data_IF_538970769105
#
_entry.id   IF_538970769105
#
_cell.length_a   1.000
_cell.length_b   1.000
_cell.length_c   1.000
_cell.angle_alpha   90.00
_cell.angle_beta   90.00
_cell.angle_gamma   90.00
#
_symmetry.space_group_name_H-M   'P 1'
#
loop_
_entity.id
_entity.type
_entity.pdbx_description
1 polymer ?
#
# COMPACT_ATOMS: atom_id res chain seq x y z
N UNK A 1 8.72 13.97 36.11
CA UNK A 1 8.39 12.94 35.18
C UNK A 1 9.11 11.83 34.68
N UNK A 2 8.72 10.72 34.99
CA UNK A 2 9.61 9.75 34.10
C UNK A 2 8.59 9.33 33.33
N UNK A 3 9.09 9.32 31.77
CA UNK A 3 8.38 9.05 30.42
C UNK A 3 8.15 7.46 30.93
N UNK A 4 6.84 6.99 30.80
CA UNK A 4 6.08 5.69 31.05
C UNK A 4 6.80 4.70 30.07
N UNK A 5 6.57 5.30 28.75
CA UNK A 5 6.94 4.32 28.01
C UNK A 5 8.40 4.65 27.03
N UNK A 6 9.56 4.26 27.29
CA UNK A 6 10.79 4.36 26.99
C UNK A 6 11.00 3.83 26.03
N UNK A 7 12.36 3.74 25.15
CA UNK A 7 12.73 2.60 23.96
C UNK A 7 12.62 1.06 24.60
N UNK A 8 11.78 0.55 23.78
CA UNK A 8 12.02 -0.85 23.98
C UNK A 8 12.94 -1.80 23.85
N UNK A 9 13.12 -2.94 24.76
CA UNK A 9 14.41 -3.49 24.59
C UNK A 9 14.65 -4.04 23.84
N UNK A 10 15.44 -5.13 22.82
CA UNK A 10 15.17 -6.44 22.63
C UNK A 10 14.76 -7.76 23.72
N UNK A 11 14.38 -8.21 24.19
CA UNK A 11 13.64 -9.01 25.33
C UNK A 11 13.76 -10.37 25.01
N UNK A 12 13.47 -10.87 23.16
CA UNK A 12 13.00 -12.36 23.19
C UNK A 12 14.15 -13.03 22.54
N UNK A 13 14.52 -14.23 22.96
CA UNK A 13 15.74 -15.16 22.12
C UNK A 13 14.78 -16.37 21.35
N UNK A 14 13.21 -16.27 21.18
CA UNK A 14 12.63 -16.82 20.21
C UNK A 14 11.18 -16.81 20.38
N UNK A 15 10.88 -16.91 18.61
CA UNK A 15 9.48 -16.99 18.30
C UNK A 15 8.41 -17.78 19.13
N UNK A 16 8.92 -18.70 19.85
CA UNK A 16 7.62 -19.29 21.19
C UNK A 16 7.97 -18.37 22.47
N UNK A 17 8.49 -17.37 22.53
CA UNK A 17 8.68 -16.91 23.22
C UNK A 17 7.97 -15.42 22.94
N UNK A 18 7.85 -15.03 22.07
CA UNK A 18 7.06 -13.77 21.22
C UNK A 18 5.43 -14.41 21.54
N UNK A 19 5.52 -15.49 20.77
CA UNK A 19 4.07 -15.95 20.36
C UNK A 19 2.92 -16.25 21.68
N UNK A 20 3.90 -16.23 22.61
CA UNK A 20 3.24 -16.58 24.32
C UNK A 20 3.18 -15.38 24.61
N UNK A 21 4.11 -14.49 24.73
CA UNK A 21 3.88 -13.29 25.35
C UNK A 21 2.84 -12.04 24.72
N UNK A 22 2.70 -12.53 23.38
CA UNK A 22 1.45 -12.00 22.22
C UNK A 22 0.27 -13.02 22.94
N UNK A 23 0.19 -13.95 23.01
CA UNK A 23 -0.90 -14.80 23.67
C UNK A 23 -1.39 -14.12 25.43
N UNK A 24 -0.12 -14.70 26.17
CA UNK A 24 -0.62 -13.97 27.79
C UNK A 24 -0.97 -11.96 27.37
N UNK A 25 -0.17 -11.48 26.21
CA UNK A 25 -0.70 -9.69 26.42
C UNK A 25 -2.21 -9.85 25.92
N UNK A 26 -3.02 -10.80 25.07
CA UNK A 26 -4.29 -11.19 24.68
C UNK A 26 -4.85 -10.75 23.43
N UNK A 27 -3.53 -10.40 22.74
CA UNK A 27 -3.06 -10.55 21.51
C UNK A 27 -4.40 -11.80 20.98
N UNK A 28 -5.15 -12.12 20.47
CA UNK A 28 -6.00 -13.12 20.31
C UNK A 28 -6.11 -12.95 18.40
N UNK A 29 -5.68 -11.89 17.72
CA UNK A 29 -5.80 -11.04 16.44
C UNK A 29 -5.46 -10.07 16.23
N UNK A 30 -4.75 -9.92 14.99
CA UNK A 30 -4.06 -8.64 14.68
C UNK A 30 -4.26 -8.81 13.12
N UNK A 31 -3.71 -7.54 11.97
CA UNK A 31 -4.24 -7.44 11.06
C UNK A 31 -2.89 -6.73 10.66
N UNK A 32 -2.38 -7.20 9.11
CA UNK A 32 -1.07 -6.79 8.44
C UNK A 32 -1.45 -6.19 7.57
N UNK A 33 -0.82 -4.73 7.31
CA UNK A 33 -0.65 -4.53 6.09
C UNK A 33 0.73 -4.16 5.22
N UNK A 34 0.72 -4.00 3.97
CA UNK A 34 1.95 -4.30 3.37
C UNK A 34 2.06 -3.04 2.79
N UNK A 35 3.95 -2.33 3.07
CA UNK A 35 3.86 -1.01 1.92
C UNK A 35 5.41 -1.65 1.27
N UNK A 36 5.13 -1.41 0.09
CA UNK A 36 6.13 -1.53 -0.85
C UNK A 36 6.69 -0.04 -1.37
N UNK A 37 8.20 -0.20 -0.87
CA UNK A 37 8.93 1.02 -1.75
C UNK A 37 9.06 0.60 -3.16
N UNK A 38 8.92 1.58 -3.40
CA UNK A 38 9.10 1.39 -5.64
C UNK A 38 9.58 2.98 -6.05
N UNK A 39 11.02 3.21 -5.38
CA UNK A 39 11.59 4.50 -5.36
C UNK A 39 12.81 3.90 -6.33
N UNK A 40 13.44 4.74 -7.48
CA UNK A 40 14.54 4.31 -7.77
C UNK A 40 15.77 4.21 -7.26
N UNK A 41 15.84 4.42 -6.14
CA UNK A 41 17.36 3.76 -5.26
C UNK A 41 16.97 2.49 -5.54
N UNK A 42 16.27 1.82 -5.56
CA UNK A 42 16.31 0.10 -5.88
C UNK A 42 17.18 -0.42 -6.91
N UNK A 43 17.36 0.72 -7.86
CA UNK A 43 18.63 0.17 -9.17
C UNK A 43 19.50 0.34 -9.00
N UNK A 44 19.91 0.79 -7.67
CA UNK A 44 21.36 0.86 -7.43
C UNK A 44 21.81 0.38 -6.38
N UNK A 45 20.72 0.07 -4.95
CA UNK A 45 21.03 -0.16 -3.74
C UNK A 45 21.05 -1.65 -3.21
N UNK A 46 21.48 -2.36 -4.48
CA UNK A 46 21.60 -4.02 -4.61
C UNK A 46 22.59 -4.46 -5.00
N UNK A 47 23.67 -2.87 -5.34
CA UNK A 47 24.92 -3.29 -5.72
C UNK A 47 25.74 -4.15 -5.29
N UNK A 48 25.89 -4.46 -3.75
CA UNK A 48 27.03 -5.23 -3.13
C UNK A 48 25.77 -6.62 -2.20
N UNK A 49 24.32 -6.17 -2.29
CA UNK A 49 23.53 -7.51 -1.61
C UNK A 49 22.50 -8.27 -2.44
N UNK A 50 23.10 -7.79 -3.86
CA UNK A 50 21.86 -8.29 -4.95
C UNK A 50 22.76 -8.59 -5.77
N UNK A 51 24.20 -8.84 -6.21
CA UNK A 51 24.89 -8.87 -7.00
C UNK A 51 24.84 -7.65 -8.42
N UNK A 52 24.55 -6.06 -7.43
CA UNK A 52 24.59 -5.07 -8.99
C UNK A 52 23.13 -5.03 -9.46
N UNK A 53 22.46 -6.14 -9.35
CA UNK A 53 21.22 -5.61 -10.14
C UNK A 53 20.26 -5.02 -8.78
N UNK A 54 19.48 -4.05 -9.77
CA UNK A 54 18.07 -3.90 -8.64
C UNK A 54 17.07 -4.96 -7.82
N UNK A 55 16.80 -4.28 -6.73
CA UNK A 55 16.38 -4.53 -5.78
C UNK A 55 14.87 -5.63 -6.16
N UNK A 56 14.41 -4.63 -6.74
CA UNK A 56 13.30 -5.13 -7.91
C UNK A 56 13.31 -6.26 -8.95
N UNK A 57 14.32 -6.69 -8.72
CA UNK A 57 14.70 -7.50 -10.35
C UNK A 57 13.70 -9.08 -10.04
N UNK A 58 13.01 -9.03 -11.34
CA UNK A 58 12.09 -10.47 -11.70
C UNK A 58 12.98 -11.64 -12.25
N UNK A 59 13.47 -12.35 -11.42
CA UNK A 59 14.23 -14.02 -12.36
C UNK A 59 13.22 -15.24 -11.59
N UNK A 60 14.20 -16.44 -11.57
CA UNK A 60 14.36 -17.43 -10.94
C UNK A 60 14.52 -17.27 -9.77
N UNK A 61 15.62 -16.22 -9.16
CA UNK A 61 15.47 -16.23 -7.55
C UNK A 61 14.75 -15.64 -6.83
N UNK A 62 13.76 -15.66 -5.85
CA UNK A 62 13.63 -14.56 -5.20
C UNK A 62 14.26 -13.46 -5.18
N UNK A 63 13.88 -11.95 -5.34
CA UNK A 63 15.02 -10.80 -4.89
C UNK A 63 14.38 -10.33 -3.25
N UNK A 64 15.31 -9.88 -2.91
CA UNK A 64 15.21 -8.93 -1.26
C UNK A 64 13.44 -8.83 -1.19
N UNK A 65 12.78 -8.19 -1.59
CA UNK A 65 11.55 -7.97 -1.13
C UNK A 65 10.73 -9.34 -1.15
N UNK A 66 10.51 -9.71 -2.18
CA UNK A 66 10.08 -10.66 -2.61
C UNK A 66 10.33 -12.03 -0.89
N UNK A 67 11.97 -12.59 -0.53
CA UNK A 67 11.95 -12.65 0.41
C UNK A 67 11.29 -12.51 1.77
N UNK A 68 11.30 -11.00 1.69
CA UNK A 68 10.80 -10.44 2.88
C UNK A 68 9.58 -10.61 2.90
N UNK A 69 8.95 -10.90 2.15
CA UNK A 69 6.85 -11.17 1.89
C UNK A 69 6.57 -12.27 2.22
N UNK A 70 7.55 -13.10 1.83
CA UNK A 70 7.16 -14.58 2.12
C UNK A 70 7.55 -14.73 3.48
N UNK A 71 8.22 -14.87 4.22
CA UNK A 71 9.23 -14.68 5.31
C UNK A 71 8.34 -14.03 6.50
N UNK A 72 7.84 -13.21 6.36
CA UNK A 72 7.17 -12.06 7.42
C UNK A 72 5.25 -12.84 7.01
N UNK A 73 5.13 -13.04 5.73
CA UNK A 73 4.27 -13.44 5.59
C UNK A 73 3.46 -15.09 6.47
N UNK A 74 4.74 -15.85 5.96
CA UNK A 74 4.45 -17.11 7.33
C UNK A 74 4.64 -17.13 8.53
N UNK A 75 5.41 -15.63 8.87
CA UNK A 75 5.60 -15.43 10.46
C UNK A 75 3.68 -14.85 11.32
N UNK A 76 3.43 -14.03 10.52
CA UNK A 76 2.03 -12.74 10.53
C UNK A 76 0.96 -13.73 10.12
N UNK A 77 0.71 -14.94 9.23
CA UNK A 77 -0.47 -15.51 8.88
C UNK A 77 -0.63 -16.56 10.08
N UNK A 78 -0.05 -16.29 10.66
CA UNK A 78 -0.64 -17.39 12.27
C UNK A 78 -1.38 -16.13 13.71
N UNK A 79 -0.70 -14.80 13.20
CA UNK A 79 -1.58 -13.72 13.82
C UNK A 79 -2.58 -13.06 13.05
N UNK A 80 -3.04 -12.91 11.63
CA UNK A 80 -3.80 -12.68 11.15
C UNK A 80 -5.13 -13.42 11.15
N UNK A 81 -5.83 -12.42 11.42
CA UNK A 81 -7.51 -12.72 11.85
C UNK A 81 -7.95 -13.84 10.50
N UNK A 82 -7.88 -12.79 9.18
CA UNK A 82 -8.93 -12.64 7.95
C UNK A 82 -8.07 -12.61 7.02
N UNK A 83 -7.03 -13.09 7.16
CA UNK A 83 -5.93 -13.31 5.96
C UNK A 83 -6.05 -12.62 4.68
N UNK A 84 -6.93 -11.41 5.07
CA UNK A 84 -6.88 -10.11 3.95
C UNK A 84 -5.82 -9.09 4.48
N UNK A 85 -5.05 -8.82 3.53
CA UNK A 85 -4.03 -8.47 3.58
C UNK A 85 -3.48 -7.08 2.61
N UNK A 86 -4.55 -5.56 2.96
CA UNK A 86 -4.06 -4.65 2.56
C UNK A 86 -2.72 -4.11 1.82
N UNK A 87 -2.66 -4.14 0.08
CA UNK A 87 -0.87 -3.99 0.15
C UNK A 87 -0.93 -2.94 -0.93
N UNK A 88 0.11 -2.11 -0.89
CA UNK A 88 0.14 -0.59 -1.22
C UNK A 88 1.60 -0.35 -1.50
N UNK A 89 1.80 0.33 -3.19
CA UNK A 89 2.88 0.78 -3.08
C UNK A 89 3.22 2.18 -3.21
N UNK A 90 4.59 3.04 -3.61
CA UNK A 90 4.56 3.93 -3.20
C UNK A 90 6.24 4.59 -3.57
N UNK A 91 6.34 5.47 -4.28
CA UNK A 91 7.64 5.79 -4.47
C UNK A 91 8.07 6.26 -6.01
N UNK A 92 6.82 5.68 -7.12
CA UNK A 92 6.85 5.41 -8.24
C UNK A 92 6.58 6.80 -9.12
N UNK A 93 6.62 7.03 -10.60
CA UNK A 93 6.43 7.73 -11.30
C UNK A 93 4.51 8.53 -11.05
N UNK A 94 3.79 7.58 -10.57
CA UNK A 94 2.68 7.85 -10.15
C UNK A 94 2.46 8.44 -8.66
N UNK A 95 2.67 7.89 -7.76
CA UNK A 95 2.69 8.70 -6.53
C UNK A 95 4.45 9.28 -5.81
N UNK A 96 5.29 9.71 -6.26
CA UNK A 96 6.52 9.90 -5.51
C UNK A 96 6.23 10.14 -4.32
N UNK A 97 6.61 11.53 -3.93
CA UNK A 97 6.90 11.25 -1.91
C UNK A 97 5.21 11.95 -1.47
N UNK A 98 3.60 11.45 -2.44
CA UNK A 98 2.65 12.11 -1.86
C UNK A 98 1.64 11.05 -1.83
N UNK A 99 1.54 10.20 -2.81
CA UNK A 99 0.60 9.11 -2.73
C UNK A 99 1.24 7.91 -2.32
N UNK A 100 0.14 6.82 -2.53
CA UNK A 100 0.11 5.34 -2.16
C UNK A 100 -0.38 4.69 -3.48
N UNK A 101 -0.41 3.77 -4.17
CA UNK A 101 -1.15 3.34 -5.39
C UNK A 101 -1.66 1.50 -4.39
N UNK A 102 -2.99 1.45 -4.49
CA UNK A 102 -3.49 0.19 -3.50
C UNK A 102 -2.98 -0.99 -5.07
N UNK A 103 -2.72 -1.84 -4.46
CA UNK A 103 -2.53 -3.41 -5.66
C UNK A 103 -3.61 -3.98 -6.49
N UNK A 104 -4.57 -3.16 -6.14
CA UNK A 104 -5.85 -3.77 -7.13
C UNK A 104 -6.70 -2.26 -7.29
N UNK A 105 -7.06 -2.23 -8.51
CA UNK A 105 -8.00 -1.09 -8.57
C UNK A 105 -9.43 -0.81 -7.74
N UNK A 106 -10.21 -1.83 -7.50
CA UNK A 106 -11.52 -1.77 -6.62
C UNK A 106 -10.64 -1.70 -5.05
N UNK A 107 -9.22 -1.40 -4.90
CA UNK A 107 -9.01 -1.71 -3.44
C UNK A 107 -8.82 -2.67 -2.26
N UNK A 108 -9.16 -4.02 -3.22
CA UNK A 108 -9.41 -4.75 -2.61
C UNK A 108 -8.35 -5.73 -1.64
N UNK A 109 -8.21 -5.88 -0.76
CA UNK A 109 -7.21 -6.88 0.05
C UNK A 109 -6.66 -7.55 -0.77
N UNK A 110 -4.94 -8.34 -0.50
CA UNK A 110 -4.75 -9.39 -0.88
C UNK A 110 -5.06 -10.70 -0.05
N UNK A 111 -5.62 -11.83 -0.70
CA UNK A 111 -5.73 -12.81 0.34
C UNK A 111 -4.69 -13.89 0.51
N UNK A 112 -4.18 -13.40 2.04
CA UNK A 112 -2.82 -13.98 2.03
C UNK A 112 -1.65 -13.34 1.32
N UNK A 113 -0.71 -13.98 2.06
CA UNK A 113 0.70 -13.30 1.47
C UNK A 113 1.48 -13.80 -0.15
N UNK A 114 0.80 -15.54 -0.55
CA UNK A 114 0.84 -15.97 -1.50
C UNK A 114 0.37 -14.93 -2.97
N UNK A 115 -1.16 -14.24 -2.72
CA UNK A 115 -1.21 -13.50 -3.42
C UNK A 115 -0.42 -11.96 -3.47
N UNK A 116 -0.64 -11.95 -2.38
CA UNK A 116 0.45 -10.34 -2.38
C UNK A 116 1.98 -10.54 -2.70
N UNK A 117 2.26 -11.68 -2.67
CA UNK A 117 3.63 -12.37 -4.05
C UNK A 117 3.73 -12.02 -4.91
N UNK A 118 2.38 -12.42 -6.02
CA UNK A 118 2.35 -12.86 -6.84
C UNK A 118 2.12 -11.56 -7.75
N UNK A 119 0.78 -10.85 -6.92
CA UNK A 119 0.09 -9.39 -7.41
C UNK A 119 1.32 -8.21 -7.03
N UNK A 120 2.69 -8.47 -6.56
CA UNK A 120 3.84 -7.80 -6.72
C UNK A 120 4.72 -8.13 -8.29
N UNK A 121 5.01 -9.42 -8.28
CA UNK A 121 5.58 -9.62 -9.58
C UNK A 121 4.54 -9.67 -10.34
N UNK A 122 3.53 -9.13 -10.79
CA UNK A 122 2.80 -9.03 -11.98
C UNK A 122 3.15 -7.47 -12.13
N UNK A 123 2.85 -6.27 -10.76
CA UNK A 123 3.31 -5.09 -10.93
C UNK A 123 4.41 -4.35 -11.44
N UNK A 124 5.81 -5.40 -10.65
CA UNK A 124 7.13 -4.23 -10.66
C UNK A 124 7.24 -4.41 -12.31
N UNK A 125 7.06 -5.47 -13.29
CA UNK A 125 7.16 -4.69 -14.63
C UNK A 125 6.85 -3.47 -15.62
N UNK A 126 5.61 -3.33 -14.85
CA UNK A 126 4.96 -2.07 -14.93
C UNK A 126 4.50 -0.93 -14.36
N UNK A 127 5.57 -0.55 -13.47
CA UNK A 127 5.85 -0.01 -12.39
C UNK A 127 7.51 1.17 -13.17
N UNK A 128 7.50 2.35 -12.61
CA UNK A 128 8.35 3.18 -13.31
C UNK A 128 9.00 4.08 -11.99
N UNK A 129 10.17 3.17 -11.50
CA UNK A 129 10.71 3.65 -10.85
C UNK A 129 10.92 5.17 -10.39
N UNK A 130 10.65 5.90 -9.19
CA UNK A 130 11.09 7.43 -9.09
C UNK A 130 11.22 7.79 -7.56
N UNK A 131 10.95 8.59 -7.31
CA UNK A 131 11.15 9.40 -5.94
C UNK A 131 10.51 10.72 -5.69
N UNK A 132 10.63 11.53 -5.13
CA UNK A 132 11.54 11.74 -3.87
C UNK A 132 11.08 10.30 -3.23
N UNK A 133 11.43 10.13 -1.66
CA UNK A 133 11.28 9.24 -1.06
C UNK A 133 10.71 9.46 0.53
N UNK A 134 9.50 9.39 0.82
CA UNK A 134 8.71 9.28 1.65
C UNK A 134 7.72 8.51 2.69
N UNK A 135 8.61 8.01 3.84
CA UNK A 135 7.18 7.09 4.43
C UNK A 135 6.28 7.26 4.97
N UNK A 136 5.94 8.77 4.95
CA UNK A 136 4.63 9.94 5.21
C UNK A 136 3.35 9.18 4.63
N UNK A 137 3.59 9.03 2.98
CA UNK A 137 1.66 8.28 2.68
C UNK A 137 1.41 7.11 2.71
N UNK A 138 2.41 6.30 3.52
CA UNK A 138 2.48 4.83 3.49
C UNK A 138 1.76 4.89 5.04
N UNK A 139 2.31 5.63 5.59
CA UNK A 139 1.50 5.52 7.49
C UNK A 139 0.84 6.30 7.43
N UNK A 140 0.23 7.36 6.95
CA UNK A 140 -1.18 7.91 6.90
C UNK A 140 -2.04 6.77 5.82
N UNK A 141 -2.08 6.00 5.46
CA UNK A 141 -2.84 4.89 4.83
C UNK A 141 -3.15 3.73 5.83
N UNK A 142 -2.09 3.82 6.24
CA UNK A 142 -2.18 2.95 7.37
C UNK A 142 -2.90 3.20 8.74
N UNK A 143 -2.72 4.65 8.78
CA UNK A 143 -3.71 5.65 9.68
C UNK A 143 -5.30 5.22 9.28
N UNK A 144 -5.52 5.45 8.07
CA UNK A 144 -6.70 5.43 7.19
C UNK A 144 -7.39 3.80 7.56
N UNK A 145 -6.52 2.90 7.43
CA UNK A 145 -6.93 1.19 7.47
C UNK A 145 -7.92 1.40 8.71
N UNK A 146 -6.84 1.92 9.60
CA UNK A 146 -6.76 1.68 11.31
C UNK A 146 -7.87 1.96 11.94
N UNK A 147 -8.59 3.31 11.25
CA UNK A 147 -10.16 4.19 11.12
C UNK A 147 -11.19 3.36 10.93
N UNK A 148 -10.89 2.53 9.62
CA UNK A 148 -12.02 2.27 8.67
C UNK A 148 -12.08 0.55 9.26
N UNK A 149 -11.54 0.15 9.90
CA UNK A 149 -11.72 -1.17 10.85
C UNK A 149 -12.42 -0.76 12.28
N UNK A 150 -12.51 0.38 12.47
CA UNK A 150 -12.89 0.79 13.83
C UNK A 150 -12.23 1.08 14.95
N UNK A 151 -10.88 0.70 14.32
CA UNK A 151 -9.80 1.16 15.83
C UNK A 151 -9.12 -0.36 15.80
N UNK A 152 -8.99 -1.33 15.43
CA UNK A 152 -8.77 -2.32 15.63
C UNK A 152 -6.92 -2.44 15.21
N UNK A 153 -6.61 -3.57 16.01
CA UNK A 153 -4.91 -3.16 15.97
C UNK A 153 -4.71 -3.60 14.53
N UNK A 154 -3.40 -3.06 13.97
CA UNK A 154 -2.73 -3.19 12.76
C UNK A 154 -1.36 -3.32 13.03
N UNK A 155 -0.32 -3.89 12.32
CA UNK A 155 1.19 -3.99 12.09
C UNK A 155 1.22 -3.41 10.72
N UNK A 156 1.66 -2.53 10.48
CA UNK A 156 2.31 -1.96 9.24
C UNK A 156 3.86 -2.47 9.05
N UNK A 157 4.13 -3.15 8.20
CA UNK A 157 5.23 -3.94 7.19
C UNK A 157 5.53 -2.66 5.89
N UNK A 158 6.39 -2.05 6.50
CA UNK A 158 6.62 -1.13 5.21
C UNK A 158 8.56 -1.83 4.61
N UNK A 159 8.57 -2.16 3.99
CA UNK A 159 9.48 -3.28 3.06
C UNK A 159 10.39 -2.14 2.12
N UNK A 160 11.29 -1.55 2.50
CA UNK A 160 12.17 -0.11 1.46
C UNK A 160 13.45 -0.82 1.49
N UNK A 161 14.37 0.32 0.75
CA UNK A 161 16.35 0.34 0.89
C UNK A 161 16.41 1.40 1.86
N UNK A 162 16.02 2.16 2.55
CA UNK A 162 16.43 2.84 3.55
C UNK A 162 16.73 4.13 3.16
N UNK A 163 16.28 4.56 1.59
CA UNK A 163 17.34 5.75 1.04
C UNK A 163 16.15 6.84 1.35
N UNK A 164 15.47 7.14 2.65
CA UNK A 164 14.70 8.92 2.40
C UNK A 164 15.68 9.64 1.45
N UNK A 165 14.73 10.78 1.13
CA UNK A 165 15.55 11.76 0.39
C UNK A 165 15.79 13.21 0.94
N UNK A 166 17.21 13.21 1.27
CA UNK A 166 17.70 14.24 2.05
C UNK A 166 18.14 15.30 0.81
N UNK A 167 18.05 16.65 1.24
CA UNK A 167 17.61 17.61 -0.14
C UNK A 167 19.38 18.17 0.02
N UNK A 168 19.90 18.21 -1.01
CA UNK A 168 21.52 19.00 -1.30
C UNK A 168 21.91 20.02 -0.44
N UNK A 169 20.57 21.07 0.05
CA UNK A 169 20.68 22.24 0.74
C UNK A 169 20.92 21.85 2.30
N UNK A 170 20.20 20.50 2.64
CA UNK A 170 20.34 20.50 4.29
C UNK A 170 21.80 20.51 4.66
N UNK A 171 22.25 21.41 5.88
CA UNK A 171 23.16 21.57 6.83
C UNK A 171 23.32 20.34 7.17
N UNK A 172 24.33 19.98 7.87
CA UNK A 172 24.48 18.89 8.96
C UNK A 172 23.80 19.11 9.79
N UNK A 173 22.78 18.00 9.97
CA UNK A 173 22.22 18.34 11.30
C UNK A 173 20.43 18.81 11.22
N UNK A 174 20.39 18.99 10.09
CA UNK A 174 18.77 19.41 9.85
C UNK A 174 18.22 18.57 8.90
N UNK A 175 16.90 18.12 9.66
CA UNK A 175 16.01 17.26 8.68
C UNK A 175 15.70 17.69 7.29
N UNK A 176 14.93 16.74 6.49
CA UNK A 176 14.97 16.91 4.90
C UNK A 176 13.23 17.40 5.46
N UNK A 177 12.47 18.01 3.99
CA UNK A 177 11.20 17.82 4.12
C UNK A 177 11.08 16.73 4.54
N UNK A 178 11.05 15.42 3.80
CA UNK A 178 10.84 14.13 3.25
C UNK A 178 11.06 13.20 4.68
N UNK A 179 12.11 13.67 5.87
CA UNK A 179 12.51 13.31 6.99
C UNK A 179 11.62 13.63 8.09
N UNK A 180 11.62 15.04 7.89
CA UNK A 180 10.04 15.73 8.83
C UNK A 180 8.55 15.00 8.30
N UNK A 181 8.10 15.00 7.78
CA UNK A 181 7.13 14.25 6.51
C UNK A 181 6.66 13.22 7.39
N UNK A 182 8.00 12.24 7.61
CA UNK A 182 7.66 10.98 7.60
C UNK A 182 8.35 10.45 9.36
N UNK A 183 8.69 11.67 10.30
CA UNK A 183 8.58 11.94 11.68
C UNK A 183 7.04 12.31 12.04
N UNK A 184 6.89 12.89 11.42
CA UNK A 184 5.43 13.90 11.53
C UNK A 184 4.29 12.77 11.76
N UNK A 185 4.33 11.83 10.55
CA UNK A 185 3.33 11.01 10.32
C UNK A 185 3.33 9.55 11.52
N UNK A 186 4.95 9.17 11.94
CA UNK A 186 5.26 8.64 12.93
C UNK A 186 4.63 8.76 14.23
N UNK A 187 4.71 10.33 15.02
CA UNK A 187 4.33 10.47 16.03
C UNK A 187 2.88 10.57 16.07
N UNK A 188 2.05 10.96 14.38
CA UNK A 188 0.36 10.80 14.84
C UNK A 188 0.34 9.30 14.32
N UNK A 189 0.87 8.52 13.76
CA UNK A 189 0.44 7.52 14.13
C UNK A 189 0.53 6.36 15.80
N UNK A 190 1.72 6.86 16.42
CA UNK A 190 1.49 6.82 17.51
C UNK A 190 0.25 7.06 18.81
N UNK A 191 -0.68 7.75 17.89
CA UNK A 191 -2.25 7.54 19.04
C UNK A 191 -3.18 6.94 18.48
N UNK A 192 -2.69 5.83 17.45
CA UNK A 192 -3.51 4.69 17.01
C UNK A 192 -3.15 3.53 17.40
N UNK A 193 -3.83 2.34 17.33
CA UNK A 193 -3.44 0.92 17.36
C UNK A 193 -2.68 0.46 16.46
N UNK A 194 -1.43 1.24 16.12
CA UNK A 194 -0.72 0.69 14.96
C UNK A 194 0.69 0.53 15.24
N UNK A 195 1.38 -0.45 14.89
CA UNK A 195 2.77 -0.54 15.01
C UNK A 195 3.41 -0.93 13.88
N UNK A 196 4.52 -0.10 13.53
CA UNK A 196 5.20 0.10 12.75
C UNK A 196 6.60 -0.93 12.23
N UNK A 197 6.65 -1.38 11.26
CA UNK A 197 8.04 -2.23 11.32
C UNK A 197 8.54 -2.09 9.94
N UNK A 198 9.75 -1.71 9.91
CA UNK A 198 10.44 -1.32 8.10
C UNK A 198 11.32 -2.40 8.62
N UNK A 199 11.21 -2.98 6.99
CA UNK A 199 12.28 -4.24 6.65
C UNK A 199 13.26 -3.46 5.74
N UNK A 200 14.21 -3.52 6.10
CA UNK A 200 15.38 -2.46 5.38
C UNK A 200 15.77 -3.98 4.39
N UNK A 201 15.74 -3.59 3.22
CA UNK A 201 16.29 -4.34 2.17
C UNK A 201 17.46 -3.85 0.94
N UNK A 202 18.81 -4.52 0.71
CA UNK A 202 19.81 -3.54 0.07
C UNK A 202 21.14 -3.04 0.64
N UNK A 203 21.76 -2.53 0.11
CA UNK A 203 23.26 -2.17 1.00
C UNK A 203 23.06 -0.95 1.63
N UNK A 204 21.33 -0.81 2.04
CA UNK A 204 21.63 0.81 3.15
C UNK A 204 21.86 2.30 2.54
N UNK A 205 22.55 3.08 3.11
CA UNK A 205 22.75 2.91 4.33
C UNK A 205 22.22 3.20 5.68
N UNK A 206 21.70 2.61 6.68
CA UNK A 206 20.48 2.47 7.80
C UNK A 206 20.64 3.76 9.14
N UNK A 207 21.23 4.33 8.91
CA UNK A 207 22.04 5.00 10.41
C UNK A 207 20.86 5.92 10.19
N UNK A 208 19.76 5.78 9.76
CA UNK A 208 18.55 6.94 9.97
C UNK A 208 17.28 6.35 10.42
N UNK A 209 17.19 4.81 9.93
CA UNK A 209 15.94 4.10 10.45
C UNK A 209 16.77 3.41 11.62
N UNK A 210 17.57 3.40 11.96
CA UNK A 210 18.03 3.63 13.53
C UNK A 210 18.16 4.54 14.52
N UNK A 211 17.81 6.04 13.91
CA UNK A 211 17.57 7.13 14.74
C UNK A 211 16.12 6.94 15.09
N UNK A 212 15.48 6.22 13.87
CA UNK A 212 13.94 6.58 13.77
C UNK A 212 13.37 5.55 15.08
N UNK A 213 13.85 4.39 14.96
CA UNK A 213 13.60 3.29 16.42
C UNK A 213 13.76 4.05 17.51
N UNK A 214 15.49 4.57 17.74
CA UNK A 214 15.62 4.58 19.36
C UNK A 214 15.14 6.36 19.68
N UNK A 215 14.78 7.14 18.67
CA UNK A 215 15.03 8.77 19.52
C UNK A 215 14.16 9.58 18.44
N UNK A 216 13.02 9.42 18.48
CA UNK A 216 11.54 9.90 17.73
C UNK A 216 11.35 10.56 19.32
N UNK A 217 11.32 12.17 19.42
CA UNK A 217 10.72 12.83 20.33
C UNK A 217 9.16 12.85 20.25
N UNK A 218 8.21 13.20 21.32
CA UNK A 218 7.04 13.29 21.15
C UNK A 218 5.63 12.01 20.71
N UNK A 219 6.41 11.17 20.51
CA UNK A 219 5.27 9.58 20.32
C UNK A 219 4.69 9.51 22.05
N UNK A 220 3.80 8.84 21.74
CA UNK A 220 2.55 8.01 22.76
C UNK A 220 2.96 7.18 23.12
N UNK A 221 3.80 6.22 22.76
CA UNK A 221 4.56 5.34 22.74
C UNK A 221 5.50 4.78 21.91
N UNK A 222 6.16 3.46 22.27
CA UNK A 222 7.08 3.24 20.94
C UNK A 222 6.65 2.69 19.92
N UNK A 223 6.31 2.96 18.87
CA UNK A 223 5.53 2.42 17.53
C UNK A 223 6.11 1.94 16.17
N UNK A 224 7.37 1.94 16.38
CA UNK A 224 7.98 1.57 15.05
C UNK A 224 9.58 0.89 15.31
N UNK A 225 9.42 0.02 14.85
CA UNK A 225 10.61 -1.03 14.98
C UNK A 225 11.61 -1.12 13.50
N UNK A 226 12.82 -1.17 13.43
CA UNK A 226 13.64 -0.85 12.53
C UNK A 226 14.09 -2.62 11.99
N UNK A 227 14.45 -3.26 11.34
CA UNK A 227 15.37 -4.40 10.94
C UNK A 227 15.87 -4.45 9.63
N UNK A 228 17.30 -4.77 9.78
CA UNK A 228 18.06 -4.87 8.50
C UNK A 228 17.91 -6.41 8.01
N UNK A 229 17.24 -6.66 7.11
CA UNK A 229 17.13 -7.78 6.57
C UNK A 229 18.03 -8.23 5.74
N UNK A 230 19.08 -7.43 5.30
CA UNK A 230 19.91 -7.70 4.34
C UNK A 230 21.45 -8.32 5.11
N UNK A 231 21.28 -7.69 6.31
CA UNK A 231 22.21 -8.27 7.41
C UNK A 231 22.16 -9.18 8.31
N UNK A 232 20.75 -9.73 8.40
CA UNK A 232 20.50 -11.39 9.00
C UNK A 232 20.48 -12.10 7.66
N UNK A 233 20.41 -11.44 6.45
CA UNK A 233 20.14 -12.62 5.40
C UNK A 233 21.96 -13.49 4.53
N UNK A 234 22.54 -12.08 5.01
CA UNK A 234 23.97 -12.34 4.79
C UNK A 234 24.90 -13.42 6.21
N UNK A 235 24.34 -13.43 7.10
CA UNK A 235 24.98 -14.50 8.30
C UNK A 235 25.65 -15.72 7.77
N UNK A 236 26.55 -16.21 8.25
CA UNK A 236 26.89 -17.64 7.90
C UNK A 236 25.90 -18.65 8.67
N UNK A 237 25.07 -18.91 8.48
CA UNK A 237 23.90 -19.25 9.26
C UNK A 237 23.31 -20.19 8.22
N UNK A 238 22.18 -21.25 8.80
CA UNK A 238 21.60 -22.52 7.67
C UNK A 238 20.18 -21.28 7.46
N UNK A 239 19.76 -21.86 6.54
CA UNK A 239 18.74 -20.47 6.17
C UNK A 239 17.06 -20.57 6.91
N UNK A 240 17.10 -21.76 7.56
CA UNK A 240 15.80 -21.73 8.39
C UNK A 240 16.00 -20.58 9.71
N UNK A 241 17.04 -20.93 10.16
CA UNK A 241 17.98 -20.13 11.32
C UNK A 241 17.86 -18.43 11.17
N UNK A 242 18.13 -18.39 9.90
CA UNK A 242 18.13 -16.85 9.64
C UNK A 242 16.78 -16.36 9.67
N UNK A 243 15.65 -17.33 8.77
CA UNK A 243 14.39 -16.56 8.91
C UNK A 243 13.70 -16.58 10.07
N UNK A 244 14.04 -17.50 11.34
CA UNK A 244 13.75 -17.32 12.71
C UNK A 244 14.23 -16.01 13.18
N UNK A 245 15.33 -15.77 12.80
CA UNK A 245 16.26 -14.54 13.71
C UNK A 245 15.65 -13.27 12.79
N UNK A 246 14.86 -13.18 11.68
CA UNK A 246 14.21 -12.31 10.83
C UNK A 246 12.98 -12.16 11.48
N UNK A 247 12.22 -12.98 11.50
CA UNK A 247 10.91 -13.41 12.67
C UNK A 247 11.17 -12.27 13.35
N UNK A 248 11.72 -12.83 14.35
CA UNK A 248 11.91 -12.72 15.90
C UNK A 248 12.03 -11.29 15.79
N UNK A 249 13.26 -10.59 15.12
CA UNK A 249 13.33 -9.09 15.25
C UNK A 249 12.31 -8.17 14.61
N UNK A 250 11.82 -8.94 13.50
CA UNK A 250 10.32 -7.71 13.34
C UNK A 250 9.04 -7.74 14.31
N UNK A 251 9.01 -9.05 15.39
CA UNK A 251 8.16 -8.98 16.01
C UNK A 251 8.33 -8.73 17.46
N UNK A 252 10.17 -8.25 17.64
CA UNK A 252 10.58 -8.01 18.90
C UNK A 252 9.60 -7.07 19.92
N UNK A 253 9.29 -6.00 19.27
CA UNK A 253 8.65 -4.94 19.47
C UNK A 253 7.20 -4.94 19.81
N UNK A 254 6.43 -5.90 18.70
CA UNK A 254 5.27 -6.01 18.51
C UNK A 254 4.43 -6.04 19.89
N UNK A 255 4.83 -7.63 20.66
CA UNK A 255 4.28 -7.63 22.13
C UNK A 255 4.50 -6.04 23.22
N UNK A 256 5.43 -5.66 23.15
CA UNK A 256 5.29 -4.50 24.14
C UNK A 256 4.63 -3.23 23.63
N UNK A 257 4.49 -2.72 21.94
CA UNK A 257 3.73 -2.42 21.20
C UNK A 257 2.07 -2.44 21.91
N UNK A 258 2.20 -3.66 21.29
CA UNK A 258 0.56 -4.08 21.88
C UNK A 258 -0.19 -3.70 23.89
N UNK A 259 0.96 -4.17 23.90
CA UNK A 259 0.42 -3.72 25.84
C UNK A 259 0.27 -2.29 26.11
N UNK A 260 0.95 -1.26 25.37
CA UNK A 260 0.96 -0.09 25.50
C UNK A 260 -0.09 0.21 24.79
N UNK A 261 -0.67 0.03 23.57
CA UNK A 261 -2.13 0.36 23.04
C UNK A 261 -3.13 0.13 23.95
N UNK A 262 -3.00 -0.94 24.63
CA UNK A 262 -4.43 -1.47 25.76
C UNK A 262 -4.09 -0.63 27.07
N UNK A 263 -2.96 -0.15 27.19
CA UNK A 263 -2.83 0.85 28.33
C UNK A 263 -3.37 2.07 28.24
N UNK A 264 -2.96 2.64 26.93
CA UNK A 264 -3.40 4.32 26.43
C UNK A 264 -4.51 4.24 26.28
N UNK A 265 -6.14 2.77 26.10
CA UNK A 265 -6.80 2.96 26.12
C UNK A 265 -7.06 3.16 24.45
N UNK A 266 -6.41 2.90 23.84
CA UNK A 266 -7.12 3.37 22.52
C UNK A 266 -7.03 2.33 21.37
N UNK A 267 -7.16 1.06 21.90
CA UNK A 267 -7.45 0.08 21.13
C UNK A 267 -9.35 0.04 20.47
N UNK A 268 -9.82 -0.30 19.40
CA UNK A 268 -10.95 -0.30 19.71
C UNK A 268 -11.72 0.96 19.09
N UNK A 269 -10.65 2.43 19.42
CA UNK A 269 -11.43 3.50 19.08
C UNK A 269 -11.01 4.42 18.12
N UNK A 270 -12.36 4.90 17.51
CA UNK A 270 -12.16 5.59 15.93
C UNK A 270 -11.46 6.92 16.42
N UNK A 271 -10.78 7.92 16.21
CA UNK A 271 -9.77 8.71 16.44
C UNK A 271 -10.56 10.21 15.80
N UNK A 272 -11.17 10.06 14.82
CA UNK A 272 -11.60 10.74 13.89
C UNK A 272 -10.93 12.45 13.43
N UNK A 273 -10.07 12.13 13.73
CA UNK A 273 -9.03 13.11 13.09
C UNK A 273 -7.96 13.00 11.91
N UNK A 274 -8.25 11.51 11.63
CA UNK A 274 -6.92 10.97 10.53
C UNK A 274 -7.39 11.50 9.24
N UNK A 275 -6.08 11.73 8.47
CA UNK A 275 -6.67 12.44 6.80
C UNK A 275 -6.94 11.34 6.13
N UNK A 276 -8.15 11.54 5.87
CA UNK A 276 -8.75 10.12 5.00
C UNK A 276 -8.06 9.73 3.31
N UNK A 277 -6.99 9.21 3.58
CA UNK A 277 -6.27 9.31 2.49
C UNK A 277 -7.04 8.10 1.81
N UNK A 278 -6.88 8.57 0.21
CA UNK A 278 -7.42 7.48 -0.65
C UNK A 278 -6.33 7.12 -1.68
N UNK A 279 -6.15 5.83 -2.20
CA UNK A 279 -4.98 5.08 -2.84
C UNK A 279 -5.55 5.39 -3.92
N UNK A 280 -4.57 5.79 -4.61
CA UNK A 280 -4.05 5.62 -6.50
C UNK A 280 -4.72 4.35 -6.91
N UNK A 281 -5.22 3.96 -8.11
CA UNK A 281 -5.11 3.13 -8.98
C UNK A 281 -3.98 2.21 -8.83
N UNK A 282 -3.65 0.83 -9.18
CA UNK A 282 -2.40 0.62 -9.69
C UNK A 282 -1.48 0.83 -11.33
N UNK A 283 -0.58 1.32 -11.12
CA UNK A 283 0.10 2.44 -12.24
C UNK A 283 -0.29 1.27 -13.67
N UNK A 284 -0.31 -0.02 -13.45
CA UNK A 284 -0.68 -0.93 -14.82
C UNK A 284 -1.53 -0.89 -15.25
N UNK A 285 -1.93 -0.10 -16.38
CA UNK A 285 -3.45 -0.22 -16.90
C UNK A 285 -3.73 -1.75 -17.14
N UNK A 286 -4.97 -2.17 -16.35
CA UNK A 286 -6.51 -2.93 -16.59
C UNK A 286 -5.54 -4.66 -16.51
N UNK A 287 -4.51 -4.57 -15.79
CA UNK A 287 -3.91 -5.94 -15.68
C UNK A 287 -5.40 -7.04 -14.96
N UNK A 288 -6.39 -6.48 -14.51
CA UNK A 288 -7.46 -7.05 -13.56
C UNK A 288 -8.43 -7.53 -15.09
N UNK A 289 -8.43 -7.25 -15.98
CA UNK A 289 -9.31 -7.41 -17.26
C UNK A 289 -9.25 -9.29 -17.36
N UNK A 290 -8.06 -9.94 -17.17
CA UNK A 290 -7.98 -10.98 -17.25
C UNK A 290 -8.38 -12.33 -16.46
N UNK A 291 -8.92 -11.98 -15.30
CA UNK A 291 -9.40 -12.76 -14.63
C UNK A 291 -11.10 -13.43 -14.32
N UNK A 292 -11.33 -14.56 -14.74
CA UNK A 292 -13.13 -14.61 -15.00
C UNK A 292 -13.37 -14.20 -13.60
N UNK A 293 -14.59 -13.55 -13.56
CA UNK A 293 -15.44 -13.57 -12.20
C UNK A 293 -15.62 -14.56 -11.45
N UNK A 294 -14.84 -15.24 -10.16
CA UNK A 294 -15.26 -15.78 -9.49
C UNK A 294 -15.76 -14.96 -8.30
N UNK A 295 -16.86 -14.19 -8.75
CA UNK A 295 -18.08 -13.75 -7.83
C UNK A 295 -19.32 -14.31 -7.07
N UNK A 296 -18.93 -15.98 -7.46
CA UNK A 296 -20.37 -16.99 -6.88
C UNK A 296 -20.26 -17.79 -5.82
N UNK A 297 -18.87 -17.54 -4.88
CA UNK A 297 -19.01 -18.34 -3.74
C UNK A 297 -18.85 -17.73 -2.33
N UNK A 298 -19.40 -16.30 -2.50
CA UNK A 298 -19.92 -15.91 -1.02
C UNK A 298 -21.04 -15.61 -0.52
N UNK A 299 -21.84 -16.00 -1.30
CA UNK A 299 -23.50 -15.65 -0.96
C UNK A 299 -24.06 -17.59 -0.34
N UNK A 300 -24.19 -17.74 1.01
CA UNK A 300 -24.69 -19.08 1.59
C UNK A 300 -23.73 -19.21 2.84
N UNK A 301 -23.73 -18.47 3.46
CA UNK A 301 -24.33 -19.30 5.44
C UNK A 301 -24.73 -17.89 5.92
N UNK A 302 -26.02 -17.49 6.14
CA UNK A 302 -27.11 -17.48 7.04
C UNK A 302 -28.15 -17.84 7.14
N UNK A 303 -28.76 -18.70 7.18
CA UNK A 303 -29.63 -18.95 8.16
C UNK A 303 -31.05 -18.37 7.66
N UNK A 304 -32.66 -18.11 7.57
CA UNK A 304 -33.78 -19.22 7.67
C UNK A 304 -34.87 -18.90 7.16
N UNK A 305 -35.92 -20.01 6.96
CA UNK A 305 -36.73 -20.40 7.07
C UNK A 305 -37.92 -20.30 5.49
N UNK A 306 -39.11 -21.07 5.14
CA UNK A 306 -39.78 -21.15 4.92
C UNK A 306 -41.02 -20.12 4.44
N UNK A 307 -41.39 -20.97 2.80
CA UNK A 307 -42.94 -21.45 2.77
C UNK A 307 -43.61 -21.47 1.52
N UNK A 308 -42.96 -22.16 0.59
CA UNK A 308 -44.21 -23.12 -0.56
C UNK A 308 -45.12 -22.36 -1.26
N UNK A 309 -44.83 -23.00 -2.81
CA UNK A 309 -46.44 -22.63 -3.37
C UNK A 309 -46.09 -21.60 -4.27
N UNK A 310 -46.72 -21.44 -5.81
CA UNK A 310 -46.94 -22.49 -6.42
C UNK A 310 -46.68 -21.95 -7.91
N UNK A 311 -46.73 -22.76 -8.96
CA UNK A 311 -47.64 -23.34 -10.33
C UNK A 311 -48.10 -22.25 -11.33
N UNK A 312 -47.67 -21.54 -12.66
CA UNK A 312 -48.01 -22.00 -13.76
C UNK A 312 -47.79 -21.85 -14.93
N UNK A 313 -47.64 -22.48 -16.06
CA UNK A 313 -47.22 -22.40 -17.16
C UNK A 313 -48.08 -21.30 -18.44
N UNK A 314 -47.05 -21.00 -19.19
CA UNK A 314 -47.46 -20.55 -20.46
C UNK A 314 -46.33 -19.94 -21.79
N UNK A 315 -46.46 -20.73 -22.65
CA UNK A 315 -45.77 -20.46 -24.06
C UNK A 315 -46.10 -19.19 -24.75
N UNK A 316 -45.89 -19.13 -26.26
CA UNK A 316 -45.20 -17.54 -26.69
C UNK A 316 -46.67 -17.05 -27.75
N UNK A 317 -46.21 -16.13 -28.36
CA UNK A 317 -45.34 -17.05 -29.73
C UNK A 317 -44.28 -15.54 -30.39
N UNK A 318 -43.81 -15.63 -31.59
CA UNK A 318 -43.26 -15.33 -32.59
C UNK A 318 -43.38 -13.53 -32.94
N UNK A 319 -42.40 -13.20 -33.58
CA UNK A 319 -43.03 -12.16 -34.62
C UNK A 319 -41.35 -11.01 -34.65
N UNK A 320 -40.19 -11.31 -35.58
CA UNK A 320 -39.57 -10.53 -36.08
C UNK A 320 -39.56 -8.94 -36.27
N UNK A 321 -38.36 -8.11 -35.79
CA UNK A 321 -38.08 -7.08 -36.17
C UNK A 321 -36.38 -6.64 -36.10
N UNK A 322 -35.40 -6.74 -36.87
CA UNK A 322 -34.52 -6.93 -37.07
C UNK A 322 -33.76 -4.94 -37.21
N UNK A 323 -33.34 -4.60 -36.11
CA UNK A 323 -32.59 -3.44 -36.31
C UNK A 323 -31.18 -3.55 -35.99
N UNK A 324 -30.30 -3.81 -37.45
CA UNK A 324 -28.66 -3.42 -37.25
C UNK A 324 -28.43 -1.91 -36.54
N UNK A 325 -27.99 -2.10 -35.55
CA UNK A 325 -26.53 -0.96 -35.45
C UNK A 325 -25.45 -1.11 -34.44
N UNK A 326 -24.27 -0.77 -34.84
CA UNK A 326 -23.02 -1.48 -34.17
C UNK A 326 -22.31 -0.92 -33.12
N UNK A 327 -21.67 -1.69 -32.33
CA UNK A 327 -20.63 -1.58 -31.17
C UNK A 327 -19.24 -0.34 -31.89
N UNK A 328 -19.30 0.67 -31.03
CA UNK A 328 -18.31 1.57 -31.29
C UNK A 328 -16.50 0.83 -30.93
N UNK A 329 -15.61 0.89 -32.16
CA UNK A 329 -14.88 0.39 -31.76
C UNK A 329 -13.60 1.73 -31.50
N UNK A 330 -12.44 1.19 -31.10
CA UNK A 330 -11.39 1.88 -30.12
C UNK A 330 -10.79 3.20 -30.83
N UNK A 331 -11.54 3.64 -31.68
CA UNK A 331 -10.74 5.28 -32.22
C UNK A 331 -12.02 6.65 -32.07
N UNK A 332 -13.33 6.69 -31.66
CA UNK A 332 -14.02 7.57 -31.58
C UNK A 332 -13.80 8.21 -30.23
N UNK A 333 -12.72 7.71 -29.45
CA UNK A 333 -12.24 8.17 -28.44
C UNK A 333 -11.28 9.42 -28.50
N UNK A 334 -11.00 9.66 -29.33
CA UNK A 334 -9.51 10.27 -29.64
C UNK A 334 -10.43 11.71 -30.93
N UNK A 335 -11.96 11.81 -31.15
CA UNK A 335 -12.28 12.38 -32.03
C UNK A 335 -13.38 13.54 -31.07
N UNK A 336 -13.55 14.77 -31.71
CA UNK A 336 -13.54 15.92 -31.16
C UNK A 336 -15.33 15.74 -31.03
N UNK A 337 -16.10 16.05 -29.76
CA UNK A 337 -17.48 15.76 -29.54
C UNK A 337 -18.74 16.62 -30.44
N UNK A 338 -17.81 17.63 -30.70
CA UNK A 338 -18.85 18.75 -31.58
C UNK A 338 -18.49 18.31 -32.74
N UNK A 339 -17.76 18.06 -33.59
CA UNK A 339 -17.57 17.68 -34.92
C UNK A 339 -17.84 16.35 -35.60
N UNK A 340 -17.16 15.48 -34.59
CA UNK A 340 -16.91 14.12 -34.33
C UNK A 340 -16.04 13.67 -35.82
N UNK A 341 -15.27 14.44 -36.59
CA UNK A 341 -14.50 14.26 -37.56
C UNK A 341 -12.96 14.89 -36.89
N UNK A 342 -12.69 16.02 -36.28
CA UNK A 342 -11.16 16.30 -36.34
C UNK A 342 -10.88 15.30 -34.97
N UNK A 343 -9.43 15.39 -34.59
CA UNK A 343 -8.80 14.48 -33.30
C UNK A 343 -9.05 15.97 -32.33
N UNK A 344 -8.82 15.43 -31.49
CA UNK A 344 -8.73 16.15 -29.95
C UNK A 344 -7.32 16.72 -29.62
N UNK A 345 -7.20 18.10 -30.22
CA UNK A 345 -5.61 18.77 -29.99
C UNK A 345 -5.67 20.12 -29.57
N UNK A 346 -7.00 20.25 -28.50
CA UNK A 346 -7.40 21.22 -27.47
C UNK A 346 -8.18 21.14 -26.44
N UNK A 347 -7.58 21.21 -25.18
CA UNK A 347 -8.29 20.94 -24.37
C UNK A 347 -8.37 22.34 -23.18
N UNK A 348 -9.40 22.31 -22.63
CA UNK A 348 -10.12 23.79 -21.62
C UNK A 348 -9.27 23.42 -20.32
N UNK A 349 -9.26 24.10 -19.43
CA UNK A 349 -9.01 24.47 -17.63
C UNK A 349 -9.86 23.62 -16.77
N UNK A 350 -11.10 22.89 -17.14
CA UNK A 350 -11.61 21.85 -16.91
C UNK A 350 -11.25 20.52 -17.27
N UNK A 351 -10.27 20.54 -18.19
CA UNK A 351 -9.52 19.09 -18.47
C UNK A 351 -9.95 18.23 -19.69
N UNK A 352 -11.41 18.65 -19.91
CA UNK A 352 -12.03 18.42 -21.26
C UNK A 352 -11.55 18.99 -22.56
N UNK A 353 -11.98 18.20 -23.58
CA UNK A 353 -10.85 18.16 -25.12
C UNK A 353 -11.81 18.07 -25.98
N UNK A 354 -11.48 19.13 -27.08
CA UNK A 354 -12.10 19.61 -28.52
C UNK A 354 -10.98 19.17 -29.62
N UNK A 355 -11.22 19.82 -30.78
CA UNK A 355 -10.67 19.93 -32.03
C UNK A 355 -10.38 21.81 -31.90
N UNK A 356 -9.49 21.96 -32.20
CA UNK A 356 -8.50 23.62 -32.27
C UNK A 356 -9.79 24.53 -33.29
N UNK A 357 -10.30 23.34 -34.19
CA UNK A 357 -11.59 24.47 -34.90
C UNK A 357 -12.82 24.63 -34.27
N UNK A 358 -13.28 23.93 -33.63
CA UNK A 358 -14.66 23.66 -32.82
C UNK A 358 -14.23 24.18 -30.93
N UNK A 359 -13.25 24.43 -30.60
CA UNK A 359 -12.94 25.09 -29.07
C UNK A 359 -12.51 26.52 -29.11
N UNK A 360 -12.22 26.97 -30.48
CA UNK A 360 -11.79 28.56 -30.51
C UNK A 360 -12.76 29.31 -29.84
N UNK A 361 -14.32 29.26 -30.46
CA UNK A 361 -15.37 30.28 -30.12
C UNK A 361 -16.24 29.65 -28.96
N UNK A 362 -15.72 28.70 -28.34
CA UNK A 362 -16.95 28.48 -26.80
C UNK A 362 -16.27 29.40 -25.83
N UNK A 363 -17.51 29.68 -25.57
CA UNK A 363 -17.37 30.34 -24.39
C UNK A 363 -17.23 29.15 -22.88
N UNK A 364 -18.46 28.47 -23.11
CA UNK A 364 -18.66 27.54 -21.96
C UNK A 364 -18.02 26.14 -22.34
N UNK A 365 -17.74 25.21 -21.55
CA UNK A 365 -17.02 23.59 -22.22
C UNK A 365 -18.48 23.33 -22.01
N UNK A 366 -18.00 21.95 -23.53
CA UNK A 366 -19.50 21.76 -23.71
C UNK A 366 -20.31 20.36 -23.39
N UNK A 367 -19.07 19.63 -22.38
CA UNK A 367 -19.07 18.42 -21.40
C UNK A 367 -19.82 18.86 -19.89
N UNK A 368 -19.29 19.88 -19.60
CA UNK A 368 -18.97 20.40 -17.97
C UNK A 368 -20.03 21.14 -17.93
N UNK A 369 -20.02 22.22 -18.77
CA UNK A 369 -20.34 23.99 -18.60
C UNK A 369 -20.21 24.83 -18.26
N UNK A 370 -18.63 24.04 -17.64
CA UNK A 370 -17.83 25.41 -17.32
C UNK A 370 -17.21 26.51 -17.82
N UNK A 371 -17.40 27.59 -17.98
CA UNK A 371 -16.62 28.70 -18.43
C UNK A 371 -15.16 28.45 -18.56
N UNK A 372 -14.69 28.77 -20.09
CA UNK A 372 -13.68 28.19 -20.26
C UNK A 372 -12.72 29.74 -20.60
N UNK A 373 -11.87 29.70 -19.40
CA UNK A 373 -10.93 30.57 -18.53
C UNK A 373 -9.60 30.33 -19.69
N UNK A 374 -9.27 28.56 -19.76
CA UNK A 374 -7.76 28.54 -20.56
C UNK A 374 -7.75 27.50 -21.72
N UNK A 375 -7.32 27.59 -22.76
CA UNK A 375 -7.42 27.11 -23.73
C UNK A 375 -5.88 26.35 -24.39
N UNK A 376 -5.33 25.52 -24.02
CA UNK A 376 -4.20 24.73 -24.10
C UNK A 376 -4.51 23.78 -25.46
N UNK A 377 -3.56 23.81 -26.33
CA UNK A 377 -3.32 23.34 -27.85
C UNK A 377 -2.22 21.93 -27.86
N UNK A 378 -2.71 20.98 -28.28
CA UNK A 378 -1.86 19.72 -27.69
C UNK A 378 -1.49 19.47 -29.19
N UNK A 379 -0.15 18.84 -29.20
CA UNK A 379 0.86 19.12 -30.72
C UNK A 379 0.53 17.00 -30.60
#
# INVERSE_FOLDING_TARGET
>A
MKRRYSLIQDSYDSMEQVTTELAKAGLESSNLIIGIDFTKSNEWTGKNSFDGLSLHNIGDFLNPYEKAITIIGETMSKFDDDNLIPCFGFGDSSTHDRDVFSFYHDQRPCIGTAEALKRYRELVPHIRLAGPTSFAPIIEMAMTVVESTGGQYHVLLIIADGQITRSADTTNGQLSPQERMTINAIVKASEFPLSIVLVGVGDGPWDMMKKFDDNIPARSFDNFQFVNFTEIMSKRITQPVKEAVFALAALMEVPSQYKAIMELGILGRQIGRCPMRVPLPPPAGNLDATIPNTSQFLKQHTVQQKRSQSVTSGTPPTGSSSSTTPTPGSDDQQLCPICLVNPKDMAFGCGHQTCCNCGKSLQNCPICRSAIETRIKLY
#
